data_IF_494382087909
#
_entry.id   IF_494382087909
#
_cell.length_a   1.000
_cell.length_b   1.000
_cell.length_c   1.000
_cell.angle_alpha   90.00
_cell.angle_beta   90.00
_cell.angle_gamma   90.00
#
_symmetry.space_group_name_H-M   'P 1'
#
loop_
_entity.id
_entity.type
_entity.pdbx_description
1 polymer ?
#
# COMPACT_ATOMS: atom_id res chain seq x y z
N UNK A 1 -24.82 -4.69 11.46
CA UNK A 1 -24.71 -4.16 9.89
C UNK A 1 -24.23 -2.49 10.35
N UNK A 2 -25.07 -1.69 11.27
CA UNK A 2 -24.20 -0.08 10.73
C UNK A 2 -22.35 -0.34 11.42
N UNK A 3 -22.18 -0.56 12.52
CA UNK A 3 -21.13 -1.13 12.75
C UNK A 3 -20.56 -1.64 11.60
N UNK A 4 -20.61 -2.76 11.16
CA UNK A 4 -19.63 -3.16 10.02
C UNK A 4 -19.23 -2.15 8.92
N UNK A 5 -20.54 -1.31 8.60
CA UNK A 5 -20.61 0.08 7.58
C UNK A 5 -18.92 0.89 8.13
N UNK A 6 -19.65 1.25 9.24
CA UNK A 6 -18.35 1.94 9.95
C UNK A 6 -16.98 1.65 9.59
N UNK A 7 -16.86 0.35 10.19
CA UNK A 7 -15.46 -0.52 10.32
C UNK A 7 -15.03 -0.37 8.69
N UNK A 8 -15.56 -0.67 7.71
CA UNK A 8 -15.09 -0.93 6.15
C UNK A 8 -15.06 1.08 5.98
N UNK A 9 -15.94 2.02 6.33
CA UNK A 9 -15.43 3.40 6.13
C UNK A 9 -13.95 3.54 6.81
N UNK A 10 -13.99 3.21 7.92
CA UNK A 10 -12.73 3.51 8.26
C UNK A 10 -11.40 3.21 7.96
N UNK A 11 -11.46 1.86 7.16
CA UNK A 11 -10.57 0.74 6.83
C UNK A 11 -10.26 1.69 5.24
N UNK A 12 -11.10 1.71 4.75
CA UNK A 12 -10.88 2.59 3.16
C UNK A 12 -10.41 3.78 3.63
N UNK A 13 -10.84 4.75 4.88
CA UNK A 13 -10.46 5.99 4.63
C UNK A 13 -8.75 5.88 5.15
N UNK A 14 -8.67 5.01 5.88
CA UNK A 14 -7.08 4.49 5.99
C UNK A 14 -6.31 4.42 5.40
N UNK A 15 -6.67 3.92 4.06
CA UNK A 15 -5.95 2.74 2.75
C UNK A 15 -6.07 4.09 2.31
N UNK A 16 -7.42 5.23 2.09
CA UNK A 16 -6.88 5.94 1.53
C UNK A 16 -5.94 7.24 1.81
N UNK A 17 -5.51 7.48 2.74
CA UNK A 17 -4.84 8.54 3.23
C UNK A 17 -3.62 7.91 3.12
N UNK A 18 -3.46 6.32 3.72
CA UNK A 18 -2.07 5.63 3.32
C UNK A 18 -1.66 5.98 1.66
N UNK A 19 -2.37 5.78 0.52
CA UNK A 19 -1.84 5.85 -0.46
C UNK A 19 -1.39 7.10 -1.09
N UNK A 20 -1.88 8.35 -0.58
CA UNK A 20 -1.61 9.91 -0.52
C UNK A 20 -0.56 10.26 -0.27
N UNK A 21 -0.19 9.43 0.84
CA UNK A 21 0.80 10.05 2.14
C UNK A 21 2.16 9.38 1.58
N UNK A 22 2.39 8.06 1.35
CA UNK A 22 3.37 7.56 1.20
C UNK A 22 3.20 6.09 -0.28
N UNK A 23 2.48 6.15 -0.91
CA UNK A 23 2.40 5.28 -1.91
C UNK A 23 1.64 3.88 -1.69
N UNK A 24 2.37 2.78 -2.10
CA UNK A 24 2.20 1.54 -1.65
C UNK A 24 2.64 1.22 -0.03
N UNK A 25 3.77 1.94 -0.25
CA UNK A 25 3.92 1.52 1.44
C UNK A 25 3.22 2.40 2.71
N UNK A 26 3.09 3.36 2.03
CA UNK A 26 1.78 4.04 3.14
C UNK A 26 0.53 2.98 3.28
N UNK A 27 -0.23 2.84 2.20
CA UNK A 27 -1.22 1.83 2.47
C UNK A 27 -0.86 0.68 3.44
N UNK A 28 0.40 -0.18 2.93
CA UNK A 28 0.62 -1.12 4.62
C UNK A 28 0.63 -0.54 6.08
N UNK A 29 1.37 0.48 6.37
CA UNK A 29 1.24 1.37 7.65
C UNK A 29 -0.07 1.97 7.89
N UNK A 30 -0.59 2.37 7.67
CA UNK A 30 -2.11 2.74 7.62
C UNK A 30 -2.97 1.84 7.83
N UNK A 31 -2.80 0.50 7.30
CA UNK A 31 -3.61 -0.57 7.66
C UNK A 31 -3.39 -1.44 8.97
N UNK A 32 -1.90 -1.43 9.34
CA UNK A 32 -1.79 -2.04 10.70
C UNK A 32 -2.66 -0.69 11.82
N UNK A 33 -2.41 0.57 11.45
CA UNK A 33 -3.28 1.46 12.01
C UNK A 33 -4.83 1.71 12.09
N UNK A 34 -4.68 1.22 11.35
CA UNK A 34 -6.73 0.83 10.78
C UNK A 34 -6.69 -0.25 12.33
N UNK A 35 -6.08 -1.48 12.12
CA UNK A 35 -6.45 -2.09 12.31
C UNK A 35 -6.27 -2.25 13.80
N UNK A 36 -5.06 -1.45 14.38
CA UNK A 36 -4.91 -0.93 15.79
C UNK A 36 -6.39 -0.46 16.20
N UNK A 37 -7.00 0.89 15.35
CA UNK A 37 -8.13 1.59 15.90
C UNK A 37 -9.41 0.23 16.04
N UNK A 38 -9.50 -0.47 14.98
CA UNK A 38 -10.40 -1.48 15.46
C UNK A 38 -10.20 -2.67 16.38
N UNK A 39 -9.11 -2.64 17.17
CA UNK A 39 -9.05 -3.46 17.90
C UNK A 39 -9.12 -3.28 19.40
N UNK A 40 -8.41 -1.55 19.71
CA UNK A 40 -8.49 -0.91 20.63
C UNK A 40 -9.86 -0.10 21.07
N UNK A 41 -10.21 0.31 20.04
CA UNK A 41 -11.42 1.37 19.86
C UNK A 41 -12.71 0.67 19.63
N UNK A 42 -13.13 -0.17 18.68
CA UNK A 42 -14.26 -1.11 18.46
C UNK A 42 -14.32 -2.27 19.06
N UNK A 43 -13.16 -2.96 19.99
CA UNK A 43 -13.34 -3.83 20.95
C UNK A 43 -13.22 -5.36 20.12
N UNK A 44 -13.16 -5.04 18.89
CA UNK A 44 -13.15 -6.32 18.03
C UNK A 44 -12.04 -7.22 18.67
N UNK A 45 -12.29 -8.27 18.29
CA UNK A 45 -11.51 -9.95 18.68
C UNK A 45 -10.27 -9.89 17.69
N UNK A 46 -8.76 -9.76 18.12
CA UNK A 46 -7.78 -9.52 17.57
C UNK A 46 -7.73 -11.33 16.31
N UNK A 47 -7.90 -10.29 15.08
CA UNK A 47 -7.73 -11.09 13.76
C UNK A 47 -6.61 -11.42 13.92
N UNK A 48 -6.37 -12.31 12.41
CA UNK A 48 -5.02 -12.67 12.34
C UNK A 48 -4.35 -11.31 11.91
N UNK A 49 -3.07 -11.34 12.59
CA UNK A 49 -2.36 -9.75 11.86
C UNK A 49 -2.08 -9.90 10.45
N UNK A 50 -1.93 -8.78 9.71
CA UNK A 50 -2.69 -9.08 8.48
C UNK A 50 -0.43 -9.38 7.97
N UNK A 51 -0.18 -9.83 8.10
CA UNK A 51 1.59 -10.32 7.98
C UNK A 51 1.80 -10.65 6.26
N UNK A 52 1.07 -10.96 6.08
CA UNK A 52 0.88 -11.28 4.30
C UNK A 52 0.61 -10.35 3.41
N UNK A 53 0.45 -9.01 3.97
CA UNK A 53 -0.18 -8.49 2.85
C UNK A 53 0.74 -6.60 3.32
N UNK A 54 1.41 -6.81 4.88
CA UNK A 54 2.38 -6.30 4.54
C UNK A 54 3.41 -6.73 4.35
N UNK A 55 4.35 -7.97 4.46
CA UNK A 55 5.17 -8.66 3.46
C UNK A 55 5.28 -8.13 1.99
N UNK A 56 4.11 -8.47 1.39
CA UNK A 56 3.83 -7.59 0.11
C UNK A 56 4.09 -6.53 0.01
N UNK A 57 3.27 -5.49 0.50
CA UNK A 57 3.63 -3.56 0.50
C UNK A 57 5.10 -3.67 0.25
N UNK A 58 5.89 -4.26 1.89
CA UNK A 58 7.31 -4.06 1.75
C UNK A 58 8.21 -4.13 0.45
N UNK A 59 8.00 -5.84 0.01
CA UNK A 59 8.45 -6.55 -1.01
C UNK A 59 8.41 -5.73 -2.57
N UNK A 60 7.17 -5.20 -2.43
CA UNK A 60 7.01 -4.28 -3.36
C UNK A 60 7.83 -2.69 -3.35
N UNK A 61 7.93 -2.10 -2.37
CA UNK A 61 8.55 -0.95 -2.10
C UNK A 61 9.41 -0.76 -2.30
N UNK A 62 10.21 -1.99 -1.41
CA UNK A 62 11.72 -2.19 -1.72
C UNK A 62 12.25 -2.84 -3.36
N UNK A 63 11.24 -3.54 -4.30
CA UNK A 63 11.93 -3.88 -5.82
C UNK A 63 11.65 -2.68 -6.14
N UNK A 64 10.24 -1.58 -6.07
CA UNK A 64 10.50 -0.13 -6.75
C UNK A 64 11.32 0.83 -6.33
N UNK A 65 11.54 1.02 -4.63
CA UNK A 65 13.13 1.82 -4.75
C UNK A 65 13.89 1.19 -5.28
N UNK A 66 14.85 0.05 -5.29
CA UNK A 66 15.65 -0.51 -5.81
C UNK A 66 15.42 -0.54 -7.43
N UNK A 67 14.52 -0.18 -8.20
CA UNK A 67 14.68 -0.12 -9.88
C UNK A 67 14.94 1.44 -9.91
N UNK A 68 14.61 2.49 -8.78
CA UNK A 68 14.18 3.39 -8.94
C UNK A 68 15.97 4.37 -8.49
N UNK A 69 16.28 3.54 -7.84
CA UNK A 69 17.85 3.93 -7.16
C UNK A 69 18.89 3.80 -8.04
N UNK A 70 18.46 2.22 -8.86
CA UNK A 70 19.40 2.09 -10.01
C UNK A 70 19.12 2.73 -11.30
N UNK A 71 18.42 3.76 -11.33
CA UNK A 71 17.66 4.12 -12.75
C UNK A 71 16.87 3.16 -13.64
N UNK A 72 16.36 2.26 -13.38
CA UNK A 72 16.44 0.74 -14.24
C UNK A 72 14.90 1.55 -13.95
N UNK A 73 13.95 2.44 -14.15
CA UNK A 73 13.50 3.00 -14.62
C UNK A 73 13.07 3.91 -15.50
N UNK A 74 14.22 4.44 -15.80
CA UNK A 74 14.70 5.60 -16.65
C UNK A 74 15.18 5.00 -18.19
N UNK A 75 15.65 3.69 -17.54
CA UNK A 75 16.56 2.40 -18.80
C UNK A 75 15.04 2.10 -19.64
N UNK A 76 13.61 1.68 -18.88
CA UNK A 76 12.73 0.63 -19.18
C UNK A 76 12.22 2.10 -20.01
N UNK A 77 11.83 3.60 -19.62
CA UNK A 77 11.15 4.28 -20.58
C UNK A 77 12.25 4.63 -21.42
N UNK A 78 13.40 4.90 -21.71
CA UNK A 78 14.03 4.93 -23.00
C UNK A 78 14.05 3.94 -24.16
N UNK A 79 14.29 2.49 -23.63
CA UNK A 79 14.18 1.58 -24.24
C UNK A 79 12.31 2.15 -24.80
N UNK A 80 11.47 2.36 -23.98
CA UNK A 80 10.04 2.46 -24.55
C UNK A 80 9.89 3.70 -25.38
N UNK A 81 10.61 4.92 -25.64
CA UNK A 81 11.03 5.73 -26.61
C UNK A 81 11.42 5.74 -27.36
N UNK A 82 12.33 4.79 -27.73
CA UNK A 82 12.96 4.28 -28.79
C UNK A 82 12.41 3.08 -29.91
N UNK A 83 11.46 2.94 -29.04
CA UNK A 83 10.57 1.45 -29.58
C UNK A 83 9.52 2.87 -30.68
N UNK A 84 9.13 3.39 -29.75
CA UNK A 84 8.16 4.67 -30.78
C UNK A 84 8.75 5.44 -31.47
N UNK A 85 9.70 5.84 -31.34
CA UNK A 85 10.33 6.50 -32.46
C UNK A 85 10.50 5.88 -33.58
N UNK A 86 10.61 4.46 -33.74
CA UNK A 86 10.87 3.41 -34.61
C UNK A 86 9.54 2.92 -35.23
N UNK A 87 8.18 4.03 -35.23
CA UNK A 87 6.96 3.16 -35.71
C UNK A 87 6.45 4.56 -35.95
#
# INVERSE_FOLDING_TARGET
MLLFIIEIIIMILAILLGLRTAGALGCGIFAIVAQLIMIFVFQLPPGSAPVTAVLIILSIGIAGGTLQATGGIDYLVYIASRVIERF
#
